data_IF_023767328093
#
_entry.id   IF_023767328093
#
_cell.length_a   1.000
_cell.length_b   1.000
_cell.length_c   1.000
_cell.angle_alpha   90.00
_cell.angle_beta   90.00
_cell.angle_gamma   90.00
#
_symmetry.space_group_name_H-M   'P 1'
#
loop_
_entity.id
_entity.type
_entity.pdbx_description
1 polymer ?
#
# COMPACT_ATOMS: atom_id res chain seq x y z
N UNK A 1 11.11 -45.13 -52.73
CA UNK A 1 10.40 -43.60 -51.47
C UNK A 1 9.68 -44.50 -50.47
N UNK A 2 10.97 -44.02 -48.93
CA UNK A 2 10.50 -45.43 -48.19
C UNK A 2 9.11 -44.50 -47.25
N UNK A 3 7.89 -45.29 -47.34
CA UNK A 3 6.82 -44.94 -46.57
C UNK A 3 7.20 -44.51 -44.76
N UNK A 4 6.70 -43.93 -44.45
CA UNK A 4 6.97 -43.58 -43.06
C UNK A 4 5.83 -44.35 -42.37
N UNK A 5 6.40 -45.16 -41.57
CA UNK A 5 6.17 -46.30 -40.63
C UNK A 5 4.47 -45.56 -39.49
N UNK A 6 3.15 -45.91 -39.60
CA UNK A 6 1.95 -45.18 -39.34
C UNK A 6 2.27 -44.79 -37.86
N UNK A 7 3.04 -45.85 -37.04
CA UNK A 7 3.62 -45.56 -35.66
C UNK A 7 4.04 -43.99 -35.34
N UNK A 8 4.98 -43.89 -36.36
CA UNK A 8 5.94 -42.96 -36.21
C UNK A 8 4.89 -41.20 -36.98
N UNK A 9 3.90 -41.24 -37.45
CA UNK A 9 2.86 -39.90 -38.37
C UNK A 9 1.98 -40.24 -36.84
N UNK A 10 1.62 -40.97 -36.27
CA UNK A 10 0.83 -40.66 -35.02
C UNK A 10 1.42 -39.79 -33.75
N UNK A 11 2.45 -40.21 -33.03
CA UNK A 11 3.84 -39.85 -32.48
C UNK A 11 4.34 -38.60 -32.70
N UNK A 12 4.10 -37.99 -34.01
CA UNK A 12 4.36 -36.83 -34.79
C UNK A 12 3.17 -35.76 -34.20
N UNK A 13 2.03 -36.29 -34.61
CA UNK A 13 0.68 -35.22 -34.49
C UNK A 13 0.78 -35.01 -33.25
N UNK A 14 0.87 -36.32 -31.95
CA UNK A 14 0.46 -36.27 -30.77
C UNK A 14 1.63 -35.20 -30.31
N UNK A 15 2.72 -35.58 -30.51
CA UNK A 15 3.55 -33.92 -30.31
C UNK A 15 3.47 -32.73 -31.17
N UNK A 16 2.67 -32.58 -31.92
CA UNK A 16 1.94 -31.32 -32.39
C UNK A 16 1.29 -30.67 -31.41
N UNK A 17 0.00 -31.76 -31.37
CA UNK A 17 -0.98 -31.53 -30.67
C UNK A 17 -0.46 -30.89 -29.13
N UNK A 18 0.00 -31.40 -28.16
CA UNK A 18 1.18 -31.22 -27.04
C UNK A 18 1.85 -29.84 -26.70
N UNK A 19 2.66 -29.51 -28.12
CA UNK A 19 2.76 -28.05 -28.45
C UNK A 19 2.16 -27.09 -28.59
N UNK A 20 1.20 -27.35 -29.52
CA UNK A 20 0.06 -26.01 -29.51
C UNK A 20 -0.88 -26.13 -28.06
N UNK A 21 -1.37 -26.98 -27.63
CA UNK A 21 -1.56 -26.48 -26.15
C UNK A 21 -0.85 -26.20 -25.39
N UNK A 22 0.57 -26.61 -25.22
CA UNK A 22 1.21 -25.57 -24.02
C UNK A 22 0.96 -24.02 -24.53
N UNK A 23 1.51 -23.69 -26.03
CA UNK A 23 1.63 -22.31 -26.10
C UNK A 23 -0.06 -21.73 -25.95
N UNK A 24 -1.26 -22.26 -25.62
CA UNK A 24 -2.55 -21.73 -25.58
C UNK A 24 -2.64 -21.55 -24.02
N UNK A 25 -2.13 -22.71 -22.94
CA UNK A 25 -2.20 -21.77 -21.96
C UNK A 25 -1.22 -20.56 -21.47
N UNK A 26 0.18 -20.71 -22.13
CA UNK A 26 0.84 -19.37 -21.90
C UNK A 26 -0.19 -18.08 -22.31
N UNK A 27 -0.78 -18.48 -23.23
CA UNK A 27 -1.68 -16.88 -23.83
C UNK A 27 -2.55 -16.81 -22.85
N UNK A 28 -3.28 -17.64 -22.15
CA UNK A 28 -4.53 -17.66 -20.85
C UNK A 28 -3.67 -17.23 -19.72
N UNK A 29 -2.97 -16.74 -19.52
CA UNK A 29 -2.30 -16.14 -18.35
C UNK A 29 -2.01 -14.60 -18.35
N UNK A 30 -2.21 -14.11 -19.86
CA UNK A 30 -2.52 -12.77 -19.69
C UNK A 30 -3.59 -11.94 -18.94
N UNK A 31 -2.90 -11.95 -17.86
CA UNK A 31 -3.71 -11.08 -16.66
C UNK A 31 -4.80 -9.76 -17.30
N UNK A 32 -5.93 -9.43 -17.28
CA UNK A 32 -6.43 -8.48 -17.73
C UNK A 32 -6.24 -7.76 -16.56
N UNK A 33 -5.68 -6.75 -16.69
CA UNK A 33 -5.42 -5.53 -15.26
C UNK A 33 -6.50 -4.56 -15.35
N UNK A 34 -7.53 -5.25 -14.32
CA UNK A 34 -8.41 -4.28 -14.57
C UNK A 34 -7.95 -3.41 -13.43
N UNK A 35 -8.35 -1.67 -13.35
CA UNK A 35 -8.48 -0.60 -12.52
C UNK A 35 -9.95 -0.11 -12.38
N UNK A 36 -9.49 -0.53 -10.91
CA UNK A 36 -11.17 0.08 -9.80
C UNK A 36 -11.07 1.50 -9.60
N UNK A 37 -11.51 2.67 -9.70
CA UNK A 37 -11.83 3.65 -9.74
C UNK A 37 -12.31 3.72 -8.12
N UNK A 38 -11.38 4.76 -7.48
CA UNK A 38 -11.90 4.71 -5.93
C UNK A 38 -11.83 6.37 -5.77
N UNK A 39 -13.38 7.04 -5.72
CA UNK A 39 -13.51 8.20 -5.51
C UNK A 39 -14.03 8.31 -3.84
N UNK A 40 -14.47 9.97 -3.68
CA UNK A 40 -14.67 10.04 -2.85
C UNK A 40 -16.58 9.69 -2.38
N UNK A 41 -17.17 9.24 -3.54
CA UNK A 41 -18.11 8.32 -3.53
C UNK A 41 -18.44 7.19 -2.76
N UNK A 42 -16.65 6.63 -2.87
CA UNK A 42 -16.41 5.01 -2.62
C UNK A 42 -15.88 5.40 -0.78
N UNK A 43 -15.87 6.49 -0.34
CA UNK A 43 -15.02 7.28 0.96
C UNK A 43 -13.89 7.53 1.27
N UNK A 44 -13.70 8.09 0.31
CA UNK A 44 -12.13 8.52 -0.04
C UNK A 44 -12.49 10.02 0.51
N UNK A 45 -12.05 10.69 1.50
CA UNK A 45 -12.09 11.61 2.57
C UNK A 45 -12.12 13.45 1.25
N UNK A 46 -11.21 12.90 0.34
CA UNK A 46 -10.54 13.69 -0.83
C UNK A 46 -10.01 12.91 -1.88
N UNK A 47 -10.01 13.96 -3.22
CA UNK A 47 -9.42 13.36 -4.82
C UNK A 47 -7.90 13.08 -5.06
N UNK A 48 -7.31 13.87 -4.21
CA UNK A 48 -5.95 14.24 -3.85
C UNK A 48 -5.30 13.21 -2.97
N UNK A 49 -4.14 12.53 -3.29
CA UNK A 49 -3.20 11.84 -2.63
C UNK A 49 -2.28 12.36 -2.76
N UNK A 50 -1.46 12.27 -1.79
CA UNK A 50 0.55 12.98 -1.92
C UNK A 50 1.26 11.74 -2.02
N UNK A 51 0.71 10.58 -0.79
CA UNK A 51 1.89 9.54 -0.59
C UNK A 51 0.63 8.51 -0.35
N UNK A 52 1.29 7.15 -0.52
CA UNK A 52 0.51 5.89 -0.52
C UNK A 52 1.58 5.22 -0.28
N UNK A 53 1.42 4.13 0.67
CA UNK A 53 2.09 3.06 0.83
C UNK A 53 1.15 1.68 1.08
N UNK A 54 1.41 0.14 0.73
CA UNK A 54 1.37 -0.87 1.60
C UNK A 54 1.44 -1.57 2.74
N UNK A 55 0.91 -1.68 3.77
CA UNK A 55 1.81 -2.55 5.07
C UNK A 55 1.75 -3.95 4.85
N UNK A 56 2.51 -4.56 5.71
CA UNK A 56 2.93 -5.96 5.62
C UNK A 56 1.12 -7.31 5.73
N UNK A 57 0.72 -6.23 6.46
CA UNK A 57 -1.16 -6.70 6.34
C UNK A 57 -1.65 -6.56 5.23
N UNK A 58 -1.41 -5.68 4.42
CA UNK A 58 -2.02 -5.61 2.93
C UNK A 58 -3.13 -4.17 3.14
N UNK A 59 -3.06 -3.51 4.06
CA UNK A 59 -3.77 -2.83 3.77
C UNK A 59 -2.83 -1.59 3.24
N UNK A 60 -3.89 -0.64 2.50
CA UNK A 60 -3.38 0.51 2.03
C UNK A 60 -3.05 1.80 2.57
N UNK A 61 -2.35 2.69 2.73
CA UNK A 61 -2.73 3.88 3.23
C UNK A 61 -2.60 4.89 2.55
N UNK A 62 -3.10 5.90 2.70
CA UNK A 62 -3.55 7.39 1.57
C UNK A 62 -3.58 8.45 2.56
N UNK A 63 -2.38 9.12 2.28
CA UNK A 63 -2.40 10.55 3.00
C UNK A 63 -2.77 11.62 2.24
N UNK A 64 -3.60 11.78 2.33
CA UNK A 64 -3.95 13.38 1.70
C UNK A 64 -4.63 14.87 2.39
N UNK A 65 -4.90 16.07 1.73
CA UNK A 65 -4.81 17.27 2.64
C UNK A 65 -5.95 17.26 3.68
N UNK A 66 -6.66 16.18 3.89
CA UNK A 66 -7.89 16.16 4.64
C UNK A 66 -7.17 15.09 5.72
N UNK A 67 -6.39 14.75 5.59
CA UNK A 67 -6.07 13.31 6.74
C UNK A 67 -5.65 12.35 5.99
N UNK A 68 -5.67 11.10 7.22
CA UNK A 68 -4.46 9.54 7.01
C UNK A 68 -6.21 9.02 6.29
N UNK A 69 -5.87 8.28 5.55
CA UNK A 69 -7.16 7.16 5.03
C UNK A 69 -6.05 5.83 5.43
N UNK A 70 -6.51 4.80 5.80
CA UNK A 70 -6.80 3.09 5.85
C UNK A 70 -7.63 2.13 5.26
N UNK A 71 -7.61 1.62 3.76
CA UNK A 71 -8.34 1.07 3.11
C UNK A 71 -7.82 -0.51 2.97
N UNK A 72 -9.01 -1.32 3.18
CA UNK A 72 -8.86 -2.65 3.45
C UNK A 72 -9.30 -3.40 2.21
N UNK A 73 -9.59 -2.99 1.11
CA UNK A 73 -10.06 -3.05 0.14
C UNK A 73 -11.54 -3.18 -0.03
N UNK A 74 -12.15 -2.68 0.87
CA UNK A 74 -13.84 -2.78 1.13
C UNK A 74 -14.17 -1.10 1.38
N UNK A 75 -13.77 -0.78 2.96
CA UNK A 75 -13.85 0.51 3.35
C UNK A 75 -12.60 1.71 3.83
N UNK A 76 -13.08 2.62 3.81
CA UNK A 76 -11.94 3.49 4.68
C UNK A 76 -12.06 3.46 5.91
N UNK A 77 -11.11 3.81 7.10
CA UNK A 77 -11.01 4.48 8.04
C UNK A 77 -10.23 5.52 8.12
N UNK A 78 -10.15 6.42 8.53
CA UNK A 78 -10.04 7.92 8.29
C UNK A 78 -9.52 8.13 9.65
N UNK A 79 -8.45 8.58 10.18
CA UNK A 79 -7.68 9.22 10.91
C UNK A 79 -7.28 11.02 10.46
N UNK A 80 -8.38 11.74 11.63
CA UNK A 80 -7.94 13.34 11.30
C UNK A 80 -7.57 13.80 12.70
N UNK A 81 -6.34 15.17 12.38
CA UNK A 81 -6.15 15.76 13.35
C UNK A 81 -7.73 15.94 14.30
N UNK A 82 -8.02 16.02 16.12
CA UNK A 82 -8.68 16.88 16.67
C UNK A 82 -8.05 17.37 17.97
N UNK A 83 -7.94 18.50 18.18
CA UNK A 83 -7.41 19.15 19.22
C UNK A 83 -8.15 18.64 20.66
N UNK A 84 -9.24 18.16 21.09
CA UNK A 84 -9.85 17.52 21.95
C UNK A 84 -9.70 15.88 22.21
N UNK A 85 -9.03 15.66 20.96
CA UNK A 85 -8.68 13.90 21.29
C UNK A 85 -7.15 13.71 21.61
N UNK A 86 -6.97 13.60 22.20
CA UNK A 86 -5.35 12.90 22.63
C UNK A 86 -4.93 11.78 21.40
N UNK A 87 -5.86 10.69 21.23
CA UNK A 87 -5.70 9.81 20.03
C UNK A 87 -5.88 10.21 18.37
N UNK A 88 -5.60 11.19 18.10
CA UNK A 88 -5.97 12.09 16.82
C UNK A 88 -4.67 11.91 16.29
N UNK A 89 -3.89 12.31 15.03
CA UNK A 89 -3.01 12.81 14.28
C UNK A 89 -2.34 13.98 14.66
N UNK A 90 -1.40 14.49 14.61
CA UNK A 90 -0.98 15.79 14.63
C UNK A 90 -1.73 16.91 14.31
N UNK A 91 -1.47 16.61 12.67
CA UNK A 91 -2.40 17.56 11.42
C UNK A 91 -2.60 16.75 10.57
N UNK A 92 -4.24 17.62 9.60
CA UNK A 92 -4.41 16.66 8.36
C UNK A 92 -3.59 16.86 7.19
N UNK A 93 -3.12 17.64 7.25
CA UNK A 93 -1.66 17.83 5.74
C UNK A 93 -0.83 16.41 5.96
N UNK A 94 -0.88 15.97 5.12
CA UNK A 94 -0.23 14.45 5.73
C UNK A 94 1.32 14.25 4.35
N UNK A 95 2.05 14.22 4.69
CA UNK A 95 3.51 14.84 4.00
C UNK A 95 3.60 13.73 3.41
N UNK A 96 4.24 12.47 3.68
CA UNK A 96 4.91 11.24 4.05
C UNK A 96 4.18 10.34 5.08
N UNK A 97 4.60 8.64 4.34
CA UNK A 97 4.06 7.62 4.83
C UNK A 97 4.89 6.32 5.39
N UNK A 98 5.78 5.86 6.19
CA UNK A 98 6.16 4.93 6.14
C UNK A 98 6.23 3.67 7.16
N UNK A 99 6.35 2.48 6.65
CA UNK A 99 6.08 1.51 7.75
C UNK A 99 7.04 0.93 8.06
N UNK A 100 7.75 0.90 10.28
CA UNK A 100 8.52 0.77 10.77
C UNK A 100 8.71 -1.38 10.89
N UNK A 101 9.47 -1.94 10.98
CA UNK A 101 9.91 -2.83 11.43
C UNK A 101 9.09 -3.70 12.14
N UNK A 102 8.27 -3.36 13.53
CA UNK A 102 7.31 -3.46 13.44
C UNK A 102 6.32 -3.54 13.89
N UNK A 103 6.03 -3.14 12.61
CA UNK A 103 4.44 -3.00 11.64
C UNK A 103 4.36 -1.59 11.87
N UNK A 104 4.64 -0.85 12.74
CA UNK A 104 3.72 0.75 13.28
C UNK A 104 4.35 1.69 11.91
N UNK A 105 3.12 1.94 12.24
CA UNK A 105 2.84 3.51 10.28
C UNK A 105 3.14 5.12 11.24
N UNK A 106 3.98 5.53 10.67
CA UNK A 106 4.73 6.49 10.50
C UNK A 106 4.61 7.82 9.72
N UNK A 107 3.53 8.78 10.48
CA UNK A 107 2.78 9.86 9.61
C UNK A 107 3.48 11.17 9.42
N UNK A 108 4.53 11.66 8.73
CA UNK A 108 4.56 12.97 8.49
C UNK A 108 3.90 13.97 8.47
N UNK A 109 3.51 14.92 9.07
CA UNK A 109 2.56 16.11 8.62
C UNK A 109 3.18 17.57 8.46
N UNK A 110 2.70 18.23 8.52
CA UNK A 110 2.88 19.94 8.16
C UNK A 110 2.86 20.23 10.04
N UNK A 111 2.37 19.62 10.63
CA UNK A 111 2.79 19.88 11.85
C UNK A 111 3.07 19.01 12.75
N UNK A 112 4.58 18.19 12.74
CA UNK A 112 4.98 17.02 13.65
C UNK A 112 4.44 15.76 12.90
N UNK A 113 5.05 14.51 13.87
CA UNK A 113 5.26 13.09 13.34
C UNK A 113 4.03 12.53 14.27
N UNK A 114 3.09 11.88 13.25
CA UNK A 114 2.47 10.73 14.37
C UNK A 114 2.99 9.16 13.89
N UNK A 115 3.31 8.33 15.02
CA UNK A 115 3.35 7.03 14.79
C UNK A 115 1.87 6.46 15.61
N UNK A 116 1.33 5.75 14.44
CA UNK A 116 0.09 4.56 14.72
C UNK A 116 0.82 2.99 14.63
N UNK A 117 0.65 2.46 16.29
CA UNK A 117 0.10 0.94 16.46
C UNK A 117 -0.70 0.78 15.67
N UNK A 118 -0.58 -0.45 14.60
CA UNK A 118 -1.05 -1.26 13.94
C UNK A 118 -2.52 -2.12 14.68
N UNK A 119 -1.43 -2.30 15.80
CA UNK A 119 -2.09 -4.07 16.69
C UNK A 119 -3.28 -3.18 17.58
N UNK A 120 -2.90 -2.02 18.13
CA UNK A 120 -3.74 -1.53 18.87
C UNK A 120 -4.42 -0.17 18.42
N UNK A 121 -4.28 0.37 17.66
CA UNK A 121 -4.80 1.43 16.77
C UNK A 121 -4.27 2.79 17.88
N UNK A 122 -3.32 2.89 18.51
CA UNK A 122 -3.03 4.53 19.20
C UNK A 122 -1.98 4.66 18.51
N UNK A 123 -2.28 6.22 18.65
CA UNK A 123 -1.62 7.16 18.02
C UNK A 123 -0.45 8.04 19.12
N UNK A 124 1.10 7.61 18.79
CA UNK A 124 1.70 8.45 19.55
C UNK A 124 2.51 9.69 18.67
N UNK A 125 2.36 11.05 19.39
CA UNK A 125 2.05 12.22 18.60
C UNK A 125 3.96 12.57 19.06
N UNK A 126 4.61 13.42 18.20
CA UNK A 126 6.37 13.90 18.46
C UNK A 126 6.05 14.92 17.52
N UNK A 127 6.28 16.48 18.36
CA UNK A 127 5.94 17.63 18.67
C UNK A 127 7.49 18.58 19.18
N UNK A 128 7.60 19.52 18.52
CA UNK A 128 8.41 20.46 18.66
C UNK A 128 8.85 20.81 20.26
N UNK A 129 7.77 21.07 21.35
CA UNK A 129 7.45 20.69 22.53
C UNK A 129 7.64 20.00 23.75
N UNK A 130 7.76 18.91 23.10
CA UNK A 130 7.82 17.62 23.97
C UNK A 130 8.94 17.57 24.60
N UNK A 131 9.39 17.16 25.85
CA UNK A 131 10.50 17.61 26.33
C UNK A 131 11.31 16.13 25.98
N UNK A 132 10.81 15.13 25.78
CA UNK A 132 11.21 13.70 25.81
C UNK A 132 11.57 13.66 24.53
N UNK A 133 10.18 13.75 23.69
CA UNK A 133 10.02 13.89 22.32
C UNK A 133 10.57 14.87 21.02
N UNK A 134 11.25 15.90 21.50
CA UNK A 134 11.26 16.65 20.49
C UNK A 134 11.89 16.64 19.05
N UNK A 135 10.99 17.08 18.08
CA UNK A 135 11.58 17.42 16.56
C UNK A 135 12.05 18.59 16.86
N UNK A 136 12.96 18.88 16.19
CA UNK A 136 13.71 19.98 15.77
C UNK A 136 12.92 20.90 14.68
N UNK A 137 11.95 20.47 13.69
CA UNK A 137 11.16 21.54 13.27
C UNK A 137 10.05 20.74 13.02
N UNK A 138 8.89 21.75 13.48
CA UNK A 138 6.86 21.26 13.07
C UNK A 138 6.97 20.46 11.88
N UNK A 139 7.15 21.10 11.00
CA UNK A 139 7.24 20.45 9.32
C UNK A 139 7.93 19.65 8.77
N UNK A 140 7.66 17.92 8.67
CA UNK A 140 8.03 17.15 8.10
C UNK A 140 8.05 16.80 6.80
N UNK A 141 9.37 16.68 5.84
CA UNK A 141 9.52 16.49 4.60
C UNK A 141 9.56 15.43 4.12
N UNK A 142 10.38 14.29 4.83
CA UNK A 142 10.38 13.40 4.77
C UNK A 142 10.51 12.17 5.63
N UNK A 143 10.54 10.94 5.73
CA UNK A 143 10.76 9.96 7.04
C UNK A 143 11.57 8.34 6.17
N UNK A 144 12.84 8.86 6.65
CA UNK A 144 13.14 7.61 6.22
C UNK A 144 12.96 5.99 7.52
N UNK A 145 13.16 5.15 7.09
CA UNK A 145 13.31 3.81 8.17
C UNK A 145 14.53 3.33 7.39
N UNK A 146 14.98 2.98 8.72
CA UNK A 146 17.00 2.75 8.62
C UNK A 146 16.74 1.11 9.03
N UNK A 147 17.41 0.16 8.30
CA UNK A 147 17.61 -1.29 8.45
C UNK A 147 17.70 -1.71 10.15
N UNK A 148 18.33 -0.69 11.02
CA UNK A 148 18.30 -0.74 12.09
C UNK A 148 16.58 -0.88 12.73
N UNK A 149 15.79 0.12 12.24
CA UNK A 149 13.93 0.10 12.50
C UNK A 149 13.94 1.73 12.84
N UNK A 150 15.45 2.52 13.03
CA UNK A 150 15.02 3.89 13.45
C UNK A 150 15.17 4.65 12.65
#
# INVERSE_FOLDING_TARGET
>A
MKTMNKKYIIYMLLLIILLITTNIVYVSAYNNINFKNITSEDGLSQGTVETIIQDDQGYIWLGINDGLCRYNGYEFKIYKHDEELENSITNNYIVDIKQDNSGNIWVGTANGLSKIDTKTDLITNYNMNDEEKSLSHYNIGDILITKSGD
#
